data_IF_329185021601
#
_entry.id   IF_329185021601
#
_cell.length_a   1.000
_cell.length_b   1.000
_cell.length_c   1.000
_cell.angle_alpha   90.00
_cell.angle_beta   90.00
_cell.angle_gamma   90.00
#
_symmetry.space_group_name_H-M   'P 1'
#
loop_
_entity.id
_entity.type
_entity.pdbx_description
1 polymer ?
#
# COMPACT_ATOMS: atom_id res chain seq x y z
N UNK A 1 -7.79 5.14 30.76
CA UNK A 1 -6.90 4.44 30.40
C UNK A 1 -6.45 4.28 29.12
N UNK A 2 -5.42 4.59 28.18
CA UNK A 2 -5.59 4.71 26.80
C UNK A 2 -5.07 3.11 26.26
N UNK A 3 -6.13 2.39 25.39
CA UNK A 3 -5.88 1.21 25.26
C UNK A 3 -5.41 1.48 23.63
N UNK A 4 -4.09 1.02 23.73
CA UNK A 4 -3.36 0.97 22.59
C UNK A 4 -2.83 -0.96 22.15
N UNK A 5 -3.77 -1.40 21.44
CA UNK A 5 -4.28 -2.84 21.33
C UNK A 5 -3.48 -2.65 19.80
N UNK A 6 -1.77 -3.05 20.05
CA UNK A 6 -0.88 -3.33 19.11
C UNK A 6 -1.61 -4.65 18.37
N UNK A 7 -2.27 -4.86 17.39
CA UNK A 7 -2.72 -6.31 16.85
C UNK A 7 -1.96 -6.49 15.56
N UNK A 8 -1.01 -7.79 16.44
CA UNK A 8 -0.01 -8.64 15.80
C UNK A 8 0.19 -8.64 14.31
N UNK A 9 0.99 -8.73 14.02
CA UNK A 9 1.45 -8.91 12.20
C UNK A 9 1.48 -10.52 12.35
N UNK A 10 1.04 -11.34 12.03
CA UNK A 10 0.95 -12.47 11.17
C UNK A 10 2.14 -12.68 10.08
N UNK A 11 3.18 -13.21 10.42
CA UNK A 11 4.36 -13.98 9.14
C UNK A 11 3.53 -14.55 7.95
N UNK A 12 2.65 -14.74 7.55
CA UNK A 12 2.58 -15.92 6.47
C UNK A 12 3.76 -16.28 5.70
N UNK A 13 5.00 -16.78 5.90
CA UNK A 13 5.73 -17.85 5.11
C UNK A 13 5.09 -18.67 3.57
N UNK A 14 5.48 -17.78 2.73
CA UNK A 14 4.81 -18.04 1.11
C UNK A 14 6.21 -18.34 0.69
N UNK A 15 6.27 -19.83 0.18
CA UNK A 15 7.41 -20.66 -0.74
C UNK A 15 7.97 -19.37 -1.50
N UNK A 16 9.18 -20.15 -1.66
CA UNK A 16 10.27 -19.11 -2.47
C UNK A 16 10.20 -19.44 -3.97
N UNK A 17 9.27 -19.21 -4.80
CA UNK A 17 9.31 -18.83 -6.30
C UNK A 17 9.43 -17.28 -6.22
N UNK A 18 10.60 -16.60 -6.11
CA UNK A 18 11.08 -15.64 -6.52
C UNK A 18 11.27 -15.20 -8.14
N UNK A 19 10.43 -15.42 -8.95
CA UNK A 19 10.36 -14.68 -10.10
C UNK A 19 10.19 -13.19 -9.72
N UNK A 20 10.93 -12.72 -10.25
CA UNK A 20 11.05 -10.51 -9.95
C UNK A 20 10.16 -9.93 -9.72
N UNK A 21 9.09 -10.44 -9.61
CA UNK A 21 7.67 -9.56 -10.08
C UNK A 21 8.05 -7.44 -9.49
N UNK A 22 8.36 -6.82 -10.23
CA UNK A 22 8.46 -5.74 -9.62
C UNK A 22 6.88 -5.19 -9.41
N UNK A 23 6.52 -5.66 -8.38
CA UNK A 23 5.12 -4.55 -7.96
C UNK A 23 5.52 -3.11 -7.58
N UNK A 24 4.96 -2.82 -8.76
CA UNK A 24 4.98 -1.30 -8.44
C UNK A 24 3.07 -0.88 -8.45
N UNK A 25 3.26 0.25 -7.26
CA UNK A 25 2.22 1.00 -6.61
C UNK A 25 1.54 2.34 -7.03
N UNK A 26 0.44 2.26 -7.92
CA UNK A 26 0.48 3.61 -8.72
C UNK A 26 -1.30 4.53 -8.01
N UNK A 27 -1.54 4.70 -8.69
CA UNK A 27 -2.71 5.28 -8.29
C UNK A 27 -3.87 5.07 -6.81
N UNK A 28 -3.94 6.10 -5.71
CA UNK A 28 -4.92 5.55 -5.26
C UNK A 28 -6.72 5.48 -5.41
N UNK A 29 -7.24 4.80 -4.88
CA UNK A 29 -8.32 4.40 -4.98
C UNK A 29 -9.35 4.44 -3.98
N UNK A 30 -8.85 4.75 -2.48
CA UNK A 30 -9.53 5.04 -1.35
C UNK A 30 -10.14 6.26 -2.14
N UNK A 31 -11.76 6.15 -1.59
CA UNK A 31 -12.71 7.32 -0.96
C UNK A 31 -13.02 7.66 -0.01
N UNK A 32 -11.96 8.71 0.64
CA UNK A 32 -11.78 9.91 1.45
C UNK A 32 -12.97 10.24 1.74
N UNK A 33 -14.10 10.32 0.70
CA UNK A 33 -15.19 11.35 1.41
C UNK A 33 -16.53 10.07 1.80
N UNK A 34 -16.09 8.71 1.90
CA UNK A 34 -17.08 7.96 2.02
C UNK A 34 -18.12 7.99 3.19
N UNK A 35 -17.27 8.40 4.32
CA UNK A 35 -17.56 8.90 5.54
C UNK A 35 -18.85 9.79 5.95
N UNK A 36 -18.54 10.87 4.43
CA UNK A 36 -19.88 12.44 4.54
C UNK A 36 -20.47 12.13 3.62
N UNK A 37 -20.68 10.57 3.21
CA UNK A 37 -21.71 10.71 1.99
C UNK A 37 -20.81 10.73 0.67
N UNK A 38 -20.22 10.93 0.73
CA UNK A 38 -19.55 11.96 -0.78
C UNK A 38 -18.65 10.82 -1.49
N UNK A 39 -18.25 10.99 -2.71
CA UNK A 39 -16.99 10.10 -3.35
C UNK A 39 -16.40 11.42 -4.02
N UNK A 40 -15.09 11.32 -2.79
CA UNK A 40 -13.88 11.82 -3.09
C UNK A 40 -12.46 11.02 -2.63
N UNK A 41 -11.64 10.95 -4.23
CA UNK A 41 -10.13 10.33 -3.83
C UNK A 41 -9.28 10.92 -4.33
N UNK A 42 -8.55 11.21 -2.96
CA UNK A 42 -7.25 11.61 -2.86
C UNK A 42 -6.27 10.95 -3.92
N UNK A 43 -6.19 11.30 -5.37
CA UNK A 43 -6.05 11.18 -6.86
C UNK A 43 -4.41 11.47 -6.40
N UNK A 44 -3.15 10.61 -6.00
CA UNK A 44 -2.12 10.24 -6.18
C UNK A 44 -1.84 9.28 -7.51
N UNK A 45 -0.64 10.21 -8.52
CA UNK A 45 -0.42 9.41 -9.31
C UNK A 45 0.28 8.15 -9.26
N UNK A 46 1.30 8.30 -8.14
CA UNK A 46 2.33 7.16 -7.84
C UNK A 46 2.48 6.77 -6.40
N UNK A 47 2.53 5.78 -5.96
CA UNK A 47 3.08 5.21 -4.61
C UNK A 47 4.35 5.99 -4.40
N UNK A 48 4.50 6.72 -3.77
CA UNK A 48 5.56 7.12 -2.57
C UNK A 48 5.80 6.77 -1.05
N UNK A 49 6.48 5.67 -0.78
CA UNK A 49 6.80 5.82 0.38
C UNK A 49 7.07 6.53 1.70
N UNK A 50 6.44 6.86 2.48
CA UNK A 50 6.55 8.24 3.34
C UNK A 50 7.81 7.97 4.23
N UNK A 51 7.91 6.98 4.68
CA UNK A 51 9.35 6.33 5.23
C UNK A 51 10.51 4.86 5.29
N UNK A 52 11.22 5.23 5.61
CA UNK A 52 12.72 3.31 5.26
C UNK A 52 12.09 2.48 4.76
N UNK A 53 12.64 1.89 4.05
CA UNK A 53 12.11 0.33 3.84
C UNK A 53 11.86 -0.33 5.25
N UNK A 54 10.99 -1.15 5.21
CA UNK A 54 10.87 -1.99 6.72
C UNK A 54 10.08 -1.36 7.53
N UNK A 55 10.36 -0.25 7.63
CA UNK A 55 9.26 0.64 8.65
C UNK A 55 7.49 0.15 8.24
N UNK A 56 6.22 0.55 9.41
CA UNK A 56 5.28 0.40 9.17
C UNK A 56 4.96 2.09 8.02
N UNK A 57 5.95 2.90 8.40
CA UNK A 57 5.81 4.44 7.32
C UNK A 57 5.99 3.81 6.05
N UNK A 58 6.85 3.13 5.59
CA UNK A 58 7.11 2.68 3.95
C UNK A 58 5.67 2.25 3.33
N UNK A 59 4.71 1.23 4.29
CA UNK A 59 3.75 1.11 3.65
C UNK A 59 2.10 2.20 3.63
N UNK A 60 2.67 3.56 4.12
CA UNK A 60 1.88 4.29 3.85
C UNK A 60 2.44 5.29 2.90
N UNK A 61 1.58 5.95 1.95
CA UNK A 61 1.54 6.55 0.78
C UNK A 61 2.33 8.03 1.73
N UNK A 62 3.39 9.06 0.94
CA UNK A 62 3.45 10.48 1.76
C UNK A 62 2.29 10.83 1.22
N UNK A 63 1.74 11.15 0.41
CA UNK A 63 0.59 11.99 -0.34
C UNK A 63 -0.42 12.23 0.13
N UNK A 64 -0.76 10.84 -0.09
CA UNK A 64 -2.43 10.73 0.80
C UNK A 64 -2.48 9.80 2.11
N UNK A 65 -1.36 9.73 2.64
CA UNK A 65 -1.71 8.82 4.01
C UNK A 65 -2.27 7.67 3.90
N UNK A 66 -2.60 6.91 2.60
CA UNK A 66 -3.28 5.96 2.50
C UNK A 66 -2.13 4.54 2.65
N UNK A 67 -2.82 3.58 3.05
CA UNK A 67 -2.02 2.21 2.84
C UNK A 67 -1.59 1.82 1.32
N UNK A 68 -0.40 1.55 1.33
CA UNK A 68 0.10 0.65 -0.64
C UNK A 68 -1.46 0.05 -0.89
N UNK A 69 -1.51 -0.59 -0.17
CA UNK A 69 -3.03 -1.78 -0.54
C UNK A 69 -4.30 -1.07 -1.13
N UNK A 70 -4.42 0.57 -0.92
CA UNK A 70 -5.65 0.98 -1.36
C UNK A 70 -4.98 1.57 -2.90
N UNK A 71 -3.88 1.48 -3.34
CA UNK A 71 -2.85 1.77 -4.77
C UNK A 71 -3.46 0.75 -5.08
N UNK A 72 -3.65 0.67 -6.87
CA UNK A 72 -3.53 -0.18 -7.75
C UNK A 72 -2.49 -0.60 -7.58
N UNK A 73 -2.24 -1.94 -7.79
CA UNK A 73 -1.10 -2.98 -7.49
C UNK A 73 -0.73 -3.44 -9.07
N UNK A 74 0.42 -3.11 -9.72
CA UNK A 74 1.08 -3.52 -10.97
C UNK A 74 1.90 -4.08 -10.67
N UNK A 75 2.00 -5.53 -11.08
CA UNK A 75 3.02 -6.51 -11.55
C UNK A 75 3.49 -6.76 -12.78
N UNK A 76 5.02 -6.15 -13.14
CA UNK A 76 5.64 -5.92 -13.77
C UNK A 76 5.92 -7.18 -13.55
N UNK A 77 5.14 -8.43 -14.54
CA UNK A 77 6.17 -9.92 -14.96
C UNK A 77 7.31 -9.61 -15.97
N UNK A 78 8.48 -9.46 -15.53
CA UNK A 78 9.55 -9.57 -16.52
C UNK A 78 9.74 -10.94 -17.20
N UNK A 79 8.86 -11.01 -17.96
CA UNK A 79 8.60 -12.25 -19.00
C UNK A 79 9.48 -11.64 -20.26
N UNK A 80 11.02 -11.27 -19.89
CA UNK A 80 11.82 -12.24 -21.12
C UNK A 80 12.08 -12.45 -22.32
N UNK A 81 11.41 -12.17 -23.44
CA UNK A 81 11.43 -12.98 -24.17
C UNK A 81 12.71 -12.47 -25.26
#
# INVERSE_FOLDING_TARGET
MKETKTVSNGSVKRSDHYESEIVKYEECRKNHAANIGGYAVDGCGEFMASGEEGTSASLKCAACNCHRNFHRREVANESCS
#
